data_IF_257747748522
#
_entry.id   IF_257747748522
#
_cell.length_a   1.000
_cell.length_b   1.000
_cell.length_c   1.000
_cell.angle_alpha   90.00
_cell.angle_beta   90.00
_cell.angle_gamma   90.00
#
_symmetry.space_group_name_H-M   'P 1'
#
loop_
_entity.id
_entity.type
_entity.pdbx_description
1 polymer ?
#
# COMPACT_ATOMS: atom_id res chain seq x y z
N UNK A 1 -10.20 22.14 16.79
CA UNK A 1 -9.40 22.16 15.33
C UNK A 1 -9.70 20.84 14.76
N UNK A 2 -10.25 21.41 13.50
CA UNK A 2 -10.14 19.57 12.80
C UNK A 2 -8.88 19.22 11.72
N UNK A 3 -8.67 18.03 11.86
CA UNK A 3 -7.79 16.93 11.61
C UNK A 3 -7.81 16.92 10.41
N UNK A 4 -7.06 18.19 9.94
CA UNK A 4 -6.59 18.15 8.12
C UNK A 4 -5.96 17.15 7.39
N UNK A 5 -4.99 16.08 7.93
CA UNK A 5 -4.62 15.13 7.34
C UNK A 5 -5.00 13.77 8.11
N UNK A 6 -4.84 12.53 7.25
CA UNK A 6 -5.12 11.40 7.76
C UNK A 6 -3.97 10.51 7.25
N UNK A 7 -3.04 9.53 8.15
CA UNK A 7 -2.08 9.22 7.69
C UNK A 7 -2.10 7.54 7.84
N UNK A 8 -2.20 6.61 7.03
CA UNK A 8 -1.61 5.24 7.42
C UNK A 8 -0.03 4.95 7.80
N UNK A 9 0.22 4.44 8.51
CA UNK A 9 1.61 4.69 8.76
C UNK A 9 2.23 3.09 9.32
N UNK A 10 1.36 2.21 8.89
CA UNK A 10 1.75 1.09 8.84
C UNK A 10 0.74 -0.31 7.83
N UNK A 11 1.90 -1.52 7.97
CA UNK A 11 1.03 -2.08 7.07
C UNK A 11 0.61 -2.65 5.46
N UNK A 12 0.28 -2.70 4.57
CA UNK A 12 -0.20 -3.16 3.48
C UNK A 12 -1.03 -2.86 2.80
N UNK A 13 -1.73 -3.70 1.51
CA UNK A 13 -2.82 -3.88 1.41
C UNK A 13 -3.55 -5.30 1.51
N UNK A 14 -3.17 -6.09 2.94
CA UNK A 14 -3.81 -7.07 3.10
C UNK A 14 -4.70 -7.09 3.60
N UNK A 15 -5.44 -6.29 4.34
CA UNK A 15 -6.65 -5.85 4.75
C UNK A 15 -7.12 -4.62 4.28
N UNK A 16 -8.87 -4.92 4.32
CA UNK A 16 -9.46 -4.15 3.54
C UNK A 16 -10.15 -3.02 5.17
N UNK A 17 -10.97 -2.16 4.87
CA UNK A 17 -11.39 -1.13 5.23
C UNK A 17 -12.80 -0.58 4.36
N UNK A 18 -14.15 -0.50 4.81
CA UNK A 18 -15.24 -0.70 3.89
C UNK A 18 -15.46 0.92 4.39
N UNK A 19 -16.16 1.96 3.69
CA UNK A 19 -16.57 3.06 3.89
C UNK A 19 -17.99 3.38 3.09
N UNK A 20 -18.78 3.33 4.06
CA UNK A 20 -20.08 4.19 2.90
C UNK A 20 -20.42 5.49 3.64
N UNK A 21 -20.80 6.20 2.57
CA UNK A 21 -20.61 7.38 2.45
C UNK A 21 -21.99 8.32 1.32
N UNK A 22 -22.65 8.86 1.73
CA UNK A 22 -24.16 9.15 0.67
C UNK A 22 -24.61 8.42 0.30
N UNK A 23 -24.40 6.85 0.64
CA UNK A 23 -24.86 5.60 0.36
C UNK A 23 -23.99 5.01 -1.05
N UNK A 24 -22.94 5.30 -1.17
CA UNK A 24 -21.83 5.04 -2.59
C UNK A 24 -20.97 4.02 -1.26
N UNK A 25 -20.54 3.19 -1.77
CA UNK A 25 -19.53 2.28 -0.64
C UNK A 25 -18.28 2.25 -1.38
N UNK A 26 -17.02 2.65 -0.79
CA UNK A 26 -15.73 2.80 -1.05
C UNK A 26 -15.07 1.24 -0.38
N UNK A 27 -13.77 0.29 -0.84
CA UNK A 27 -13.47 -0.57 -0.51
C UNK A 27 -11.77 -0.20 -0.87
N UNK A 28 -11.32 0.60 0.12
CA UNK A 28 -9.93 0.68 0.64
C UNK A 28 -9.50 -0.14 1.54
N UNK A 29 -7.46 -0.19 0.22
CA UNK A 29 -6.51 -1.19 0.95
C UNK A 29 -5.21 -0.67 1.34
N UNK A 30 -4.95 0.21 0.17
CA UNK A 30 -3.49 1.07 0.78
C UNK A 30 -4.09 2.51 0.86
N UNK A 31 -5.15 3.10 0.16
CA UNK A 31 -5.52 4.56 0.05
C UNK A 31 -5.96 5.06 2.05
N UNK A 32 -5.66 5.62 2.95
CA UNK A 32 -6.15 6.30 3.80
C UNK A 32 -7.58 6.69 3.48
N UNK A 33 -8.35 6.37 4.48
CA UNK A 33 -9.61 6.70 4.77
C UNK A 33 -10.50 8.64 4.79
N UNK A 34 -9.16 9.17 4.92
CA UNK A 34 -9.50 10.52 4.45
C UNK A 34 -9.50 10.96 2.97
N UNK A 35 -8.95 9.70 2.03
CA UNK A 35 -9.00 10.18 0.66
C UNK A 35 -10.99 10.14 -0.15
N UNK A 36 -11.56 9.70 1.12
CA UNK A 36 -12.60 10.06 0.52
C UNK A 36 -13.57 11.49 0.62
N UNK A 37 -12.77 12.47 1.77
CA UNK A 37 -13.29 13.21 2.18
C UNK A 37 -12.82 14.49 1.72
N UNK A 38 -13.50 15.59 0.95
CA UNK A 38 -13.14 17.02 0.68
C UNK A 38 -12.16 17.30 1.74
N UNK A 39 -11.25 18.28 1.18
CA UNK A 39 -10.27 18.91 1.78
C UNK A 39 -9.68 18.42 3.05
N UNK A 40 -9.21 17.10 2.91
CA UNK A 40 -8.40 16.33 3.54
C UNK A 40 -7.10 15.73 2.86
N UNK A 41 -6.15 15.92 3.55
CA UNK A 41 -4.48 15.44 2.40
C UNK A 41 -4.29 13.87 3.37
N UNK A 42 -3.92 12.93 2.56
CA UNK A 42 -4.00 11.15 2.69
C UNK A 42 -2.53 11.01 2.37
N UNK A 43 -1.98 10.24 3.56
CA UNK A 43 -0.40 10.18 3.70
C UNK A 43 -0.62 8.91 3.76
N UNK A 44 0.62 8.19 2.64
CA UNK A 44 1.01 6.65 2.82
C UNK A 44 2.19 6.98 3.54
N UNK A 45 2.72 6.55 4.82
CA UNK A 45 3.95 6.59 5.39
C UNK A 45 4.86 5.61 5.15
N UNK A 46 5.70 5.79 5.42
CA UNK A 46 7.17 4.97 5.41
C UNK A 46 7.28 3.59 6.10
N UNK A 47 5.93 3.46 7.15
CA UNK A 47 6.01 2.20 7.56
C UNK A 47 4.84 1.15 6.87
N UNK A 48 4.61 1.60 5.83
CA UNK A 48 3.78 0.71 4.94
C UNK A 48 4.51 0.22 3.64
N UNK A 49 4.13 -0.87 3.83
CA UNK A 49 4.60 -1.60 2.46
C UNK A 49 3.55 -1.72 1.53
N UNK A 50 4.33 -0.86 0.12
CA UNK A 50 3.91 -0.45 -0.83
C UNK A 50 3.51 -1.42 -1.87
N UNK A 51 2.43 -2.08 -2.34
CA UNK A 51 2.09 -2.92 -4.21
C UNK A 51 2.12 -1.74 -4.79
N UNK A 52 2.47 -1.03 -5.48
CA UNK A 52 2.39 -0.08 -6.63
C UNK A 52 1.81 -0.61 -7.61
N UNK A 53 1.31 -1.51 -8.00
CA UNK A 53 0.11 -2.11 -9.00
C UNK A 53 -1.28 -2.01 -8.33
N UNK A 54 -1.43 -2.26 -6.89
CA UNK A 54 -2.71 -2.63 -6.09
C UNK A 54 -3.13 -1.19 -5.52
N UNK A 55 -1.41 -0.36 -5.75
CA UNK A 55 -2.15 1.11 -5.19
C UNK A 55 -2.73 1.96 -6.65
N UNK A 56 -2.20 2.23 -7.75
CA UNK A 56 -2.52 2.08 -9.07
C UNK A 56 -4.24 1.58 -9.36
N UNK A 57 -4.39 0.54 -8.88
CA UNK A 57 -5.75 -0.09 -9.18
C UNK A 57 -6.97 0.26 -8.46
N UNK A 58 -6.71 0.99 -7.11
CA UNK A 58 -7.23 0.97 -6.18
C UNK A 58 -7.47 2.35 -6.64
N UNK A 59 -6.60 3.64 -6.67
CA UNK A 59 -6.96 4.87 -7.30
C UNK A 59 -7.79 5.15 -8.28
N UNK A 60 -7.54 4.20 -9.44
CA UNK A 60 -8.32 3.68 -10.61
C UNK A 60 -10.12 3.59 -10.36
N UNK A 61 -10.04 2.84 -9.60
CA UNK A 61 -11.53 2.28 -8.94
C UNK A 61 -11.99 3.38 -7.91
N UNK A 62 -11.45 3.73 -6.97
CA UNK A 62 -11.85 5.43 -6.15
C UNK A 62 -12.04 6.83 -7.38
N UNK A 63 -11.62 6.57 -8.08
CA UNK A 63 -11.59 7.77 -9.28
C UNK A 63 -12.76 7.47 -9.96
N UNK A 64 -13.28 6.48 -10.54
CA UNK A 64 -14.28 5.89 -10.88
C UNK A 64 -15.84 5.92 -9.87
N UNK A 65 -15.92 5.91 -9.36
CA UNK A 65 -16.82 6.56 -7.69
C UNK A 65 -16.71 8.34 -7.70
N UNK A 66 -16.31 9.01 -8.55
CA UNK A 66 -16.55 10.29 -8.64
C UNK A 66 -15.36 11.08 -7.30
N UNK A 67 -14.45 10.26 -7.02
CA UNK A 67 -13.31 11.13 -6.10
C UNK A 67 -12.47 11.55 -6.28
N UNK A 68 -11.58 12.82 -6.34
CA UNK A 68 -10.53 13.53 -6.48
C UNK A 68 -9.65 13.18 -6.04
N UNK A 69 -8.44 12.85 -7.02
CA UNK A 69 -7.41 11.89 -6.61
C UNK A 69 -6.01 12.47 -7.16
N UNK A 70 -5.18 13.20 -6.55
CA UNK A 70 -4.24 14.08 -7.17
C UNK A 70 -3.08 14.00 -6.20
N UNK A 71 -1.71 14.85 -6.55
CA UNK A 71 -0.83 15.26 -5.70
C UNK A 71 -1.18 15.98 -4.63
N UNK A 72 -2.03 17.11 -4.98
CA UNK A 72 -2.33 18.05 -3.81
C UNK A 72 -3.30 17.60 -2.32
N UNK A 73 -3.77 15.81 -2.21
CA UNK A 73 -4.54 15.48 -1.63
C UNK A 73 -4.06 13.71 -1.41
N UNK A 74 -3.16 13.18 -1.72
CA UNK A 74 -2.64 11.71 -1.86
C UNK A 74 -0.91 12.38 -1.61
N UNK A 75 -0.48 11.72 -0.79
CA UNK A 75 1.15 12.13 -0.33
C UNK A 75 1.39 10.52 -0.23
N UNK A 76 2.37 9.81 -0.98
CA UNK A 76 2.89 8.79 -0.71
C UNK A 76 4.77 9.06 -0.04
N UNK A 77 5.08 8.41 0.76
CA UNK A 77 6.39 8.97 1.23
C UNK A 77 6.95 8.18 0.77
N UNK A 78 8.15 8.86 0.45
CA UNK A 78 9.46 8.64 -0.66
C UNK A 78 10.10 7.59 0.52
N UNK A 79 10.37 7.60 1.23
CA UNK A 79 10.85 6.31 1.89
C UNK A 79 9.90 5.02 2.49
N UNK A 80 8.54 5.21 1.60
CA UNK A 80 7.99 3.51 1.43
C UNK A 80 8.56 2.64 1.37
N UNK A 81 7.98 1.43 1.54
CA UNK A 81 9.07 0.52 0.60
C UNK A 81 7.81 -0.13 -0.11
N UNK A 82 8.44 -0.85 -1.13
CA UNK A 82 7.54 -1.52 -2.09
C UNK A 82 8.11 -2.71 -1.97
N UNK A 83 6.81 -3.49 -2.15
CA UNK A 83 6.26 -5.10 -2.72
C UNK A 83 6.22 -5.01 -4.05
N UNK A 84 7.68 -6.04 -4.34
CA UNK A 84 7.64 -6.73 -5.98
C UNK A 84 7.19 -8.10 -6.29
N UNK A 85 6.55 -8.66 -7.12
CA UNK A 85 6.79 -9.67 -7.56
C UNK A 85 7.85 -10.87 -6.98
N UNK A 86 8.80 -10.78 -6.63
CA UNK A 86 9.72 -11.86 -6.30
C UNK A 86 9.03 -12.01 -4.40
N UNK A 87 8.63 -11.02 -3.96
CA UNK A 87 8.05 -10.57 -2.78
C UNK A 87 6.78 -11.71 -2.28
N UNK A 88 6.15 -11.87 -3.55
CA UNK A 88 4.77 -12.05 -3.87
C UNK A 88 4.81 -14.24 -4.04
N UNK A 89 5.90 -14.19 -4.93
CA UNK A 89 6.50 -15.19 -5.01
C UNK A 89 6.94 -16.39 -3.56
N UNK A 90 7.96 -15.37 -2.98
CA UNK A 90 8.51 -15.97 -1.79
C UNK A 90 7.44 -16.65 -0.96
N UNK A 91 6.36 -15.41 -0.51
CA UNK A 91 5.45 -15.66 0.62
C UNK A 91 4.51 -16.79 -0.12
N UNK A 92 4.47 -16.86 -0.99
CA UNK A 92 3.40 -18.41 -1.33
C UNK A 92 3.96 -19.85 -1.62
N UNK A 93 5.42 -19.69 -2.03
CA UNK A 93 6.45 -20.40 -1.84
C UNK A 93 6.57 -20.93 -0.22
N UNK A 94 6.53 -20.01 0.44
CA UNK A 94 6.88 -20.41 2.05
C UNK A 94 5.95 -21.10 2.60
N UNK A 95 4.47 -20.47 2.09
CA UNK A 95 3.28 -20.60 2.63
C UNK A 95 2.78 -22.33 2.04
N UNK A 96 3.56 -22.50 1.20
CA UNK A 96 3.03 -23.69 0.32
C UNK A 96 3.85 -24.84 1.12
N UNK A 97 5.20 -24.47 1.19
CA UNK A 97 6.11 -25.43 2.32
C UNK A 97 5.67 -25.97 3.69
N UNK A 98 5.14 -24.73 4.42
CA UNK A 98 4.71 -25.02 5.43
C UNK A 98 3.91 -26.03 5.80
N UNK A 99 3.25 -26.84 4.71
CA UNK A 99 2.45 -27.74 4.97
C UNK A 99 1.40 -27.60 6.05
N UNK A 100 1.48 -28.44 7.65
CA UNK A 100 0.49 -28.18 8.66
C UNK A 100 0.73 -27.27 9.32
N UNK A 101 1.89 -26.45 9.46
CA UNK A 101 2.12 -24.94 9.91
C UNK A 101 1.98 -23.85 9.25
N UNK A 102 1.33 -23.83 8.40
CA UNK A 102 0.93 -22.62 7.42
C UNK A 102 0.31 -21.94 8.73
N UNK A 103 0.77 -20.18 8.41
CA UNK A 103 0.13 -18.98 8.71
C UNK A 103 -0.85 -18.98 8.51
N UNK A 104 -1.66 -18.78 7.25
CA UNK A 104 -2.71 -18.40 6.09
C UNK A 104 -2.41 -16.97 5.50
N UNK A 105 -1.26 -17.09 5.57
CA UNK A 105 -0.47 -15.56 4.87
C UNK A 105 -1.73 -15.50 3.93
N UNK A 106 -1.81 -14.00 3.45
CA UNK A 106 -3.03 -13.50 2.59
C UNK A 106 -1.95 -13.91 0.82
N UNK A 107 -0.94 -14.55 0.63
CA UNK A 107 0.28 -14.49 -0.15
C UNK A 107 0.15 -13.19 -1.18
N UNK A 108 0.18 -12.29 -0.42
CA UNK A 108 0.79 -10.74 -0.96
C UNK A 108 2.09 -10.23 -0.97
N UNK A 109 3.01 -10.97 -0.29
CA UNK A 109 4.63 -10.48 -0.33
C UNK A 109 4.68 -9.44 1.01
N UNK A 110 3.88 -9.15 1.94
CA UNK A 110 4.07 -8.31 2.91
C UNK A 110 4.94 -8.62 4.24
N UNK A 111 4.92 -10.36 4.25
CA UNK A 111 5.66 -10.47 5.34
C UNK A 111 7.45 -10.37 4.80
N UNK A 112 7.47 -10.83 3.49
CA UNK A 112 8.77 -10.76 2.49
C UNK A 112 9.25 -9.51 2.46
N UNK A 113 8.45 -8.43 2.16
CA UNK A 113 8.62 -7.35 2.08
C UNK A 113 9.12 -6.39 3.10
N UNK A 114 8.49 -6.60 4.43
CA UNK A 114 8.88 -6.02 6.11
C UNK A 114 10.04 -6.79 6.50
N UNK A 115 10.63 -8.36 6.31
CA UNK A 115 12.25 -8.57 5.90
C UNK A 115 12.74 -7.86 5.55
N UNK A 116 12.82 -7.57 3.91
CA UNK A 116 13.57 -6.52 3.30
C UNK A 116 13.62 -5.27 3.79
N UNK A 117 11.88 -4.64 4.66
CA UNK A 117 12.71 -3.37 5.25
C UNK A 117 13.52 -3.62 6.30
N UNK A 118 13.79 -4.23 6.89
CA UNK A 118 14.45 -4.51 8.38
C UNK A 118 15.43 -4.95 7.85
N UNK A 119 15.88 -5.95 7.13
CA UNK A 119 17.49 -6.28 6.31
C UNK A 119 17.74 -5.49 5.44
N UNK A 120 17.43 -4.42 5.64
CA UNK A 120 17.95 -3.10 4.14
C UNK A 120 18.20 -3.36 3.23
N UNK A 121 17.47 -4.50 2.89
CA UNK A 121 17.53 -4.48 0.97
C UNK A 121 16.33 -3.98 0.15
N UNK A 122 15.24 -3.63 0.86
CA UNK A 122 14.25 -3.21 0.07
C UNK A 122 13.91 -2.11 -0.66
N UNK A 123 13.81 -2.22 -1.74
CA UNK A 123 13.68 -0.72 -2.61
C UNK A 123 12.40 0.61 -2.11
N UNK A 124 13.02 1.72 -2.11
CA UNK A 124 11.89 2.59 -1.56
C UNK A 124 11.59 3.28 -2.71
N UNK A 125 10.34 3.89 -2.49
CA UNK A 125 9.58 4.76 -3.69
C UNK A 125 10.43 5.38 -4.97
N UNK A 126 10.99 6.54 -3.63
CA UNK A 126 11.93 7.43 -4.37
C UNK A 126 13.55 6.96 -4.82
N UNK A 127 13.73 5.89 -4.59
CA UNK A 127 15.18 5.35 -5.65
C UNK A 127 15.27 5.79 -6.98
N UNK A 128 15.98 6.65 -7.64
CA UNK A 128 16.00 6.80 -9.04
C UNK A 128 16.52 5.38 -9.35
N UNK A 129 16.14 4.88 -10.32
CA UNK A 129 16.70 4.10 -11.19
C UNK A 129 18.28 4.57 -11.78
N UNK A 130 19.27 4.32 -11.04
CA UNK A 130 20.43 4.55 -11.93
C UNK A 130 20.70 3.59 -12.83
N UNK A 131 20.18 3.75 -14.57
CA UNK A 131 20.91 3.38 -15.40
C UNK A 131 22.44 2.91 -15.23
N UNK A 132 22.74 1.32 -14.89
CA UNK A 132 23.69 1.13 -14.83
C UNK A 132 24.05 0.98 -16.31
N UNK A 133 24.72 2.31 -16.51
CA UNK A 133 25.48 2.10 -18.13
C UNK A 133 26.54 1.38 -18.04
N UNK A 134 26.70 -0.38 -18.66
CA UNK A 134 28.13 -1.14 -18.72
C UNK A 134 28.70 -0.42 -20.00
#
# INVERSE_FOLDING_TARGET
MYKRQVVRFQGGHNAGHTLVIDGITYKLRLLPSGIVRKNKISIIGNGVVVDPWALLDEIKEIKSKGVEISEKNLILSESANLILPFHKEMDEIREDAAGKAKIGTTRRGIGPAYEDKVGRRSIRANKPYKRVEY
#
